data_IF_735127341288
#
_entry.id   IF_735127341288
#
_cell.length_a   1.000
_cell.length_b   1.000
_cell.length_c   1.000
_cell.angle_alpha   90.00
_cell.angle_beta   90.00
_cell.angle_gamma   90.00
#
_symmetry.space_group_name_H-M   'P 1'
#
loop_
_entity.id
_entity.type
_entity.pdbx_description
1 polymer ?
#
# COMPACT_ATOMS: atom_id res chain seq x y z
N UNK A 1 -4.90 -64.47 -39.70
CA UNK A 1 -4.61 -63.64 -37.92
C UNK A 1 -3.81 -62.43 -38.13
N UNK A 2 -4.22 -61.31 -38.35
CA UNK A 2 -3.80 -60.03 -38.20
C UNK A 2 -4.22 -59.56 -37.03
N UNK A 3 -2.84 -59.47 -36.80
CA UNK A 3 -2.45 -58.65 -35.15
C UNK A 3 -2.70 -57.39 -35.44
N UNK A 4 -3.39 -56.55 -34.80
CA UNK A 4 -3.82 -55.47 -34.88
C UNK A 4 -2.93 -54.46 -32.88
N UNK A 5 -2.19 -53.64 -33.30
CA UNK A 5 -0.89 -53.37 -32.75
C UNK A 5 -1.97 -51.51 -32.11
N UNK A 6 -2.69 -51.55 -31.22
CA UNK A 6 -3.37 -50.37 -30.28
C UNK A 6 -1.61 -49.44 -29.83
N UNK A 7 -1.47 -48.55 -30.78
CA UNK A 7 -0.67 -47.48 -30.08
C UNK A 7 -1.17 -46.56 -29.11
N UNK A 8 -1.09 -46.98 -28.01
CA UNK A 8 -1.25 -46.13 -26.26
C UNK A 8 -0.76 -44.51 -26.73
N UNK A 9 -1.71 -43.40 -27.17
CA UNK A 9 -1.17 -42.21 -27.19
C UNK A 9 -1.04 -41.86 -25.55
N UNK A 10 -0.10 -41.70 -24.83
CA UNK A 10 0.43 -41.33 -23.80
C UNK A 10 0.33 -40.15 -23.75
N UNK A 11 -0.82 -39.16 -23.52
CA UNK A 11 -1.18 -37.95 -22.90
C UNK A 11 -0.09 -37.46 -21.88
N UNK A 12 1.22 -36.87 -21.83
CA UNK A 12 1.75 -36.44 -20.74
C UNK A 12 0.90 -35.21 -20.30
N UNK A 13 0.63 -35.68 -18.98
CA UNK A 13 0.09 -34.83 -18.07
C UNK A 13 1.13 -33.85 -17.77
N UNK A 14 1.24 -32.39 -18.38
CA UNK A 14 2.25 -31.04 -18.25
C UNK A 14 1.40 -30.75 -16.88
N UNK A 15 2.57 -30.50 -15.62
CA UNK A 15 2.56 -30.19 -14.80
C UNK A 15 1.93 -29.09 -15.05
N UNK A 16 0.68 -28.57 -13.87
CA UNK A 16 -0.67 -27.49 -14.08
C UNK A 16 0.69 -26.12 -13.74
N UNK A 17 0.40 -25.13 -14.75
CA UNK A 17 1.15 -24.04 -14.67
C UNK A 17 1.18 -23.68 -13.69
N UNK A 18 2.16 -22.90 -12.93
CA UNK A 18 2.55 -22.50 -11.58
C UNK A 18 3.12 -20.66 -11.73
N UNK A 19 2.85 -20.16 -10.66
CA UNK A 19 3.24 -18.50 -10.57
C UNK A 19 3.63 -18.55 -8.95
N UNK A 20 4.73 -18.25 -8.75
CA UNK A 20 5.69 -18.46 -7.44
C UNK A 20 5.32 -16.65 -7.26
N UNK A 21 4.80 -16.37 -6.23
CA UNK A 21 4.27 -15.01 -5.55
C UNK A 21 5.19 -14.46 -4.14
N UNK A 22 5.65 -13.57 -3.96
CA UNK A 22 6.31 -13.03 -3.22
C UNK A 22 5.53 -11.90 -2.78
N UNK A 23 4.89 -11.79 -1.78
CA UNK A 23 4.15 -11.10 -1.45
C UNK A 23 4.30 -10.01 0.20
N UNK A 24 4.26 -9.06 0.41
CA UNK A 24 4.52 -8.07 1.48
C UNK A 24 2.60 -7.20 1.76
N UNK A 25 1.85 -7.85 0.94
CA UNK A 25 0.22 -7.75 1.09
C UNK A 25 0.34 -8.87 2.69
N UNK A 26 -0.39 -8.39 3.63
CA UNK A 26 -0.78 -9.41 4.48
C UNK A 26 -2.76 -9.78 4.86
N UNK A 27 -3.39 -9.10 4.09
CA UNK A 27 -4.53 -9.30 4.20
C UNK A 27 -5.24 -10.98 3.73
N UNK A 28 -5.72 -11.10 4.56
CA UNK A 28 -6.30 -12.76 4.81
C UNK A 28 -7.16 -12.36 3.63
N UNK A 29 -7.86 -11.68 2.90
CA UNK A 29 -8.70 -11.37 2.38
C UNK A 29 -8.28 -11.81 0.39
N UNK A 30 -7.07 -11.54 0.74
CA UNK A 30 -5.87 -11.53 -0.35
C UNK A 30 -6.43 -13.37 -1.09
N UNK A 31 -6.90 -14.60 -0.55
CA UNK A 31 -6.72 -15.64 -0.43
C UNK A 31 -8.00 -15.85 -1.89
N UNK A 32 -9.00 -15.04 -1.49
CA UNK A 32 -9.91 -14.91 -2.41
C UNK A 32 -9.61 -15.04 -3.87
N UNK A 33 -8.57 -13.44 -3.87
CA UNK A 33 -8.11 -13.14 -5.29
C UNK A 33 -7.20 -13.85 -5.59
N UNK A 34 -6.54 -14.60 -5.17
CA UNK A 34 -5.70 -15.37 -5.90
C UNK A 34 -6.37 -16.88 -6.29
N UNK A 35 -7.43 -17.06 -5.62
CA UNK A 35 -8.17 -18.51 -6.06
C UNK A 35 -8.84 -17.93 -7.14
N UNK A 36 -9.63 -17.16 -7.26
CA UNK A 36 -10.30 -16.55 -8.67
C UNK A 36 -9.31 -16.17 -9.52
N UNK A 37 -7.99 -16.25 -9.65
CA UNK A 37 -7.37 -16.10 -10.37
C UNK A 37 -6.72 -17.66 -11.03
N UNK A 38 -6.52 -18.37 -9.87
CA UNK A 38 -6.33 -19.84 -10.37
C UNK A 38 -7.91 -20.55 -10.78
N UNK A 39 -8.79 -19.99 -10.17
CA UNK A 39 -9.68 -20.35 -10.89
C UNK A 39 -10.31 -20.08 -12.78
N UNK A 40 -9.64 -19.16 -12.76
CA UNK A 40 -9.82 -18.17 -14.34
C UNK A 40 -8.55 -18.60 -15.24
N UNK A 41 -7.90 -18.91 -14.80
CA UNK A 41 -6.51 -19.11 -15.44
C UNK A 41 -6.25 -20.65 -15.58
N UNK A 42 -6.18 -21.39 -14.74
CA UNK A 42 -5.79 -22.63 -14.47
C UNK A 42 -4.24 -22.97 -13.91
N UNK A 43 -3.70 -21.00 -13.38
CA UNK A 43 -2.27 -21.28 -13.10
C UNK A 43 -2.85 -21.22 -11.76
N UNK A 44 -1.90 -22.20 -11.09
CA UNK A 44 -1.48 -22.34 -9.48
C UNK A 44 -0.97 -21.18 -9.15
N UNK A 45 -1.15 -20.34 -7.96
CA UNK A 45 -0.66 -19.65 -7.36
C UNK A 45 0.28 -20.34 -6.26
N UNK A 46 1.78 -20.29 -5.95
CA UNK A 46 2.17 -20.40 -4.73
C UNK A 46 2.88 -19.50 -4.17
N UNK A 47 2.80 -19.54 -2.61
CA UNK A 47 2.79 -17.59 -2.53
C UNK A 47 4.02 -17.87 -0.50
N UNK A 48 4.73 -16.60 -1.10
CA UNK A 48 5.61 -16.73 0.23
C UNK A 48 5.08 -15.25 0.33
N UNK A 49 5.19 -14.66 1.73
CA UNK A 49 4.30 -13.51 2.55
C UNK A 49 4.75 -13.57 3.98
N UNK A 50 5.80 -12.33 3.71
CA UNK A 50 6.87 -11.37 4.69
C UNK A 50 6.70 -10.30 4.44
N UNK A 51 7.12 -9.53 5.70
CA UNK A 51 7.79 -8.09 5.24
C UNK A 51 8.16 -7.63 4.14
N UNK A 52 8.30 -6.44 3.67
CA UNK A 52 8.60 -5.82 2.69
C UNK A 52 10.48 -6.53 2.60
N UNK A 53 11.06 -5.43 3.61
CA UNK A 53 12.54 -5.37 3.36
C UNK A 53 13.11 -7.17 3.55
N UNK A 54 11.92 -8.41 4.43
CA UNK A 54 12.58 -9.39 4.22
C UNK A 54 12.48 -10.25 3.30
N UNK A 55 11.27 -9.63 2.21
CA UNK A 55 11.22 -10.03 0.44
C UNK A 55 12.26 -9.61 -0.02
N UNK A 56 12.43 -8.50 0.14
CA UNK A 56 13.61 -7.92 -0.33
C UNK A 56 14.94 -8.15 -0.20
N UNK A 57 15.44 -8.82 0.90
CA UNK A 57 16.31 -9.12 0.89
C UNK A 57 16.67 -10.80 0.43
N UNK A 58 15.28 -11.18 0.68
CA UNK A 58 15.64 -13.14 0.08
C UNK A 58 15.61 -12.88 -1.68
N UNK A 59 15.21 -12.10 -2.19
CA UNK A 59 15.34 -12.12 -3.75
C UNK A 59 16.72 -11.79 -3.96
N UNK A 60 17.26 -10.25 -3.08
CA UNK A 60 18.54 -10.34 -3.39
C UNK A 60 19.75 -11.43 -3.12
N UNK A 61 19.04 -12.35 -2.03
CA UNK A 61 20.22 -13.52 -1.64
C UNK A 61 20.06 -14.90 -2.52
N UNK A 62 18.41 -14.85 -3.14
CA UNK A 62 18.17 -15.71 -3.91
C UNK A 62 18.96 -15.32 -5.54
N UNK A 63 19.23 -14.63 -5.78
CA UNK A 63 20.21 -13.79 -7.00
C UNK A 63 19.10 -14.60 -8.40
N UNK A 64 19.67 -15.24 -8.85
CA UNK A 64 19.33 -15.21 -10.75
C UNK A 64 18.81 -17.05 -10.27
N UNK A 65 19.19 -17.39 -9.30
CA UNK A 65 18.44 -18.55 -8.68
C UNK A 65 17.27 -18.98 -7.70
N UNK A 66 16.58 -17.23 -7.84
CA UNK A 66 15.43 -16.98 -7.23
C UNK A 66 14.02 -17.61 -7.44
N UNK A 67 13.39 -17.80 -6.93
CA UNK A 67 12.04 -19.22 -7.87
C UNK A 67 10.92 -18.04 -8.30
N UNK A 68 10.79 -16.81 -7.26
CA UNK A 68 10.00 -16.35 -7.31
C UNK A 68 9.50 -15.37 -8.97
N UNK A 69 7.73 -15.22 -9.71
CA UNK A 69 8.13 -14.61 -10.90
C UNK A 69 7.55 -13.62 -10.09
N UNK A 70 6.58 -12.96 -9.47
CA UNK A 70 6.01 -11.55 -8.82
C UNK A 70 6.13 -10.99 -7.61
N UNK A 71 6.80 -9.91 -7.18
CA UNK A 71 6.79 -9.20 -6.03
C UNK A 71 5.83 -8.02 -5.91
N UNK A 72 4.91 -8.08 -5.04
CA UNK A 72 3.85 -7.63 -4.65
C UNK A 72 4.55 -6.61 -3.51
N UNK A 73 4.54 -5.43 -3.35
CA UNK A 73 4.95 -4.47 -2.21
C UNK A 73 3.85 -3.46 -1.85
N UNK A 74 3.91 -2.66 -0.64
CA UNK A 74 2.79 -1.98 0.00
C UNK A 74 2.86 -0.90 0.29
N UNK A 75 3.86 -0.12 -0.45
CA UNK A 75 4.38 1.30 -0.34
C UNK A 75 5.41 1.65 -1.72
N UNK A 76 4.77 2.67 -1.73
CA UNK A 76 4.99 3.42 -2.75
C UNK A 76 7.16 3.78 -2.65
N UNK A 77 7.47 3.78 -1.81
CA UNK A 77 8.82 4.14 -1.28
C UNK A 77 9.47 2.21 -1.30
N UNK A 78 8.97 1.57 -1.20
CA UNK A 78 9.81 0.18 -1.00
C UNK A 78 9.24 -0.83 -2.73
N UNK A 79 8.64 0.15 -3.66
CA UNK A 79 8.39 -0.46 -4.86
C UNK A 79 9.34 0.83 -5.94
N UNK A 80 10.11 1.93 -5.00
CA UNK A 80 10.89 2.47 -5.97
C UNK A 80 12.04 1.80 -5.90
N UNK A 81 12.13 1.43 -3.92
CA UNK A 81 13.51 0.64 -3.93
C UNK A 81 13.77 -0.54 -4.95
N UNK A 82 12.83 -1.21 -5.13
CA UNK A 82 12.94 -2.80 -5.85
C UNK A 82 13.19 -2.31 -7.05
N UNK A 83 12.77 -1.08 -7.33
CA UNK A 83 13.37 -1.11 -8.72
C UNK A 83 14.54 -0.58 -9.24
N UNK A 84 15.41 0.62 -8.30
CA UNK A 84 16.76 0.40 -8.00
C UNK A 84 17.16 0.02 -7.77
N UNK A 85 17.43 -1.12 -7.27
CA UNK A 85 17.77 -2.27 -6.93
C UNK A 85 17.62 -2.98 -8.43
N UNK A 86 17.24 -3.05 -9.55
CA UNK A 86 17.19 -3.57 -10.86
C UNK A 86 16.70 -5.30 -10.22
N UNK A 87 15.22 -5.16 -9.03
CA UNK A 87 15.04 -6.07 -9.17
C UNK A 87 13.95 -6.43 -10.01
N UNK A 88 13.03 -5.37 -10.38
CA UNK A 88 11.83 -5.56 -12.01
C UNK A 88 12.46 -5.72 -12.94
N UNK A 89 12.08 -6.75 -14.05
CA UNK A 89 11.95 -6.48 -15.51
C UNK A 89 10.75 -5.84 -16.23
N UNK A 90 11.20 -4.81 -16.92
CA UNK A 90 10.40 -4.26 -18.00
C UNK A 90 9.08 -5.20 -18.45
N UNK A 91 7.65 -5.16 -18.23
CA UNK A 91 6.63 -5.35 -18.94
C UNK A 91 5.76 -4.38 -19.73
N UNK A 92 5.59 -4.81 -21.16
CA UNK A 92 4.70 -4.10 -21.82
C UNK A 92 3.82 -4.96 -22.36
N UNK A 93 2.41 -4.88 -22.16
CA UNK A 93 0.85 -5.24 -21.97
C UNK A 93 0.04 -4.12 -22.35
N UNK A 94 -0.82 -4.38 -23.11
CA UNK A 94 -1.52 -3.72 -23.58
C UNK A 94 -2.34 -3.17 -22.93
N UNK A 95 -3.23 -4.21 -21.79
CA UNK A 95 -3.88 -4.37 -21.02
C UNK A 95 -3.87 -3.42 -19.65
N UNK A 96 -2.32 -4.00 -19.03
CA UNK A 96 -1.78 -2.88 -17.77
C UNK A 96 -2.02 -1.43 -18.70
N UNK A 97 -1.38 -1.01 -19.59
CA UNK A 97 -1.25 0.42 -20.12
C UNK A 97 -1.97 0.79 -20.34
N UNK A 98 -3.26 0.59 -20.61
CA UNK A 98 -4.85 0.84 -21.18
C UNK A 98 -5.12 1.06 -19.68
N UNK A 99 -5.17 0.72 -18.91
CA UNK A 99 -6.17 -0.04 -17.66
C UNK A 99 -5.65 1.30 -15.76
N UNK A 100 -4.08 1.12 -15.98
CA UNK A 100 -3.08 1.41 -15.17
C UNK A 100 -2.63 3.05 -15.43
N UNK A 101 -3.36 4.18 -14.67
CA UNK A 101 -2.51 5.85 -15.34
C UNK A 101 -1.35 5.23 -15.35
N UNK A 102 -0.70 6.31 -15.81
CA UNK A 102 0.86 6.58 -16.05
C UNK A 102 1.96 7.24 -14.92
N UNK A 103 1.02 7.80 -13.84
CA UNK A 103 1.61 8.30 -12.78
C UNK A 103 1.34 7.16 -11.46
N UNK A 104 0.55 5.94 -11.53
CA UNK A 104 1.27 4.56 -10.78
C UNK A 104 1.71 3.73 -11.34
N UNK A 105 2.43 4.15 -12.23
CA UNK A 105 3.45 3.08 -13.08
C UNK A 105 5.02 3.12 -12.60
N UNK A 106 5.96 2.06 -12.36
CA UNK A 106 7.50 2.72 -12.36
C UNK A 106 7.68 2.78 -13.57
N UNK A 107 9.13 3.17 -13.44
CA UNK A 107 10.07 3.61 -14.52
C UNK A 107 10.03 2.90 -16.20
N UNK A 108 9.58 3.74 -17.18
CA UNK A 108 9.21 3.40 -18.46
C UNK A 108 10.25 3.91 -19.49
N UNK A 109 10.98 3.19 -19.70
CA UNK A 109 12.29 3.69 -20.68
C UNK A 109 11.76 3.53 -22.23
N UNK A 110 10.75 3.31 -22.84
CA UNK A 110 9.99 2.39 -23.82
C UNK A 110 9.97 0.89 -24.23
N UNK A 111 10.42 0.28 -22.83
CA UNK A 111 10.23 -1.20 -22.98
C UNK A 111 9.32 -1.97 -22.09
N UNK A 112 8.21 -0.99 -21.90
CA UNK A 112 7.10 -1.07 -20.94
C UNK A 112 7.91 -0.82 -19.27
N UNK A 113 6.22 -0.57 -18.64
CA UNK A 113 6.41 -0.09 -16.91
C UNK A 113 7.31 -1.04 -16.35
N UNK A 114 8.30 -1.07 -15.08
CA UNK A 114 9.16 -2.33 -14.14
C UNK A 114 7.96 -2.56 -12.86
N UNK A 115 7.02 -2.21 -12.59
CA UNK A 115 5.87 -2.17 -11.74
C UNK A 115 4.46 -1.37 -12.00
N UNK A 116 3.52 -1.63 -11.58
CA UNK A 116 2.04 -1.33 -11.98
C UNK A 116 1.44 -1.11 -10.45
N UNK A 117 0.71 -0.33 -10.66
CA UNK A 117 -0.26 0.31 -8.85
C UNK A 117 -1.27 -0.64 -9.66
N UNK A 118 -1.80 -1.46 -7.82
CA UNK A 118 -3.08 -2.55 -8.15
C UNK A 118 -4.05 -2.03 -6.87
N UNK A 119 -3.75 -0.67 -6.02
CA UNK A 119 -5.11 0.13 -5.20
C UNK A 119 -3.94 0.96 -4.47
N UNK A 120 -5.28 1.77 -4.13
CA UNK A 120 -4.74 3.32 -3.39
C UNK A 120 -4.87 3.33 -2.12
N UNK A 121 -4.56 4.40 -1.40
CA UNK A 121 -5.10 4.90 0.18
C UNK A 121 -4.60 5.80 0.24
N UNK A 122 -5.67 6.23 1.27
CA UNK A 122 -5.37 7.54 1.71
C UNK A 122 -4.12 7.85 3.01
N UNK A 123 -3.33 9.19 3.75
CA UNK A 123 -3.25 8.87 5.19
C UNK A 123 -3.84 10.05 5.58
N UNK A 124 -4.93 9.61 6.37
CA UNK A 124 -5.64 10.62 6.96
C UNK A 124 -5.40 10.86 8.48
N UNK A 125 -5.70 11.69 9.25
CA UNK A 125 -5.94 12.41 10.56
C UNK A 125 -7.15 11.56 11.54
N UNK A 126 -7.25 11.01 12.04
CA UNK A 126 -8.54 10.96 13.21
C UNK A 126 -8.00 11.21 14.64
N UNK A 127 -9.54 12.23 14.96
CA UNK A 127 -9.20 12.77 16.50
C UNK A 127 -10.43 12.31 16.91
N UNK A 128 -10.02 12.82 18.34
CA UNK A 128 -11.27 12.72 19.68
C UNK A 128 -11.95 13.60 19.72
N UNK A 129 -13.47 13.72 19.45
CA UNK A 129 -14.03 14.87 19.46
C UNK A 129 -14.16 15.91 20.79
N UNK A 130 -13.99 14.59 21.81
CA UNK A 130 -13.64 15.25 22.81
C UNK A 130 -12.33 16.52 23.63
N UNK A 131 -11.44 16.01 22.79
CA UNK A 131 -10.12 16.36 22.87
C UNK A 131 -9.18 17.28 22.06
N UNK A 132 -9.94 17.15 20.87
CA UNK A 132 -9.17 18.34 19.63
C UNK A 132 -10.50 18.62 19.35
N UNK A 133 -10.76 19.99 18.76
CA UNK A 133 -11.72 20.61 18.01
C UNK A 133 -11.41 20.56 16.03
N UNK A 134 -12.01 20.33 15.31
CA UNK A 134 -11.74 20.35 13.84
C UNK A 134 -10.97 21.39 13.14
N UNK A 135 -11.17 22.36 13.93
CA UNK A 135 -10.23 23.28 13.10
C UNK A 135 -8.93 23.37 13.75
N UNK A 136 -8.46 22.71 14.82
CA UNK A 136 -6.86 22.27 15.41
C UNK A 136 -6.41 21.54 14.56
N UNK A 137 -6.79 20.87 13.41
CA UNK A 137 -6.11 19.25 12.61
C UNK A 137 -6.43 19.48 11.47
N UNK A 138 -6.44 20.69 10.31
CA UNK A 138 -6.94 20.74 8.71
C UNK A 138 -5.88 19.97 8.02
N UNK A 139 -4.61 20.18 8.82
CA UNK A 139 -3.10 20.12 7.44
C UNK A 139 -1.97 19.35 8.52
N UNK A 140 -1.41 18.31 7.81
CA UNK A 140 -0.21 17.64 8.42
C UNK A 140 0.48 18.50 9.23
N UNK A 141 1.04 19.83 8.49
CA UNK A 141 1.33 20.75 9.61
C UNK A 141 1.12 21.16 10.88
N UNK A 142 -0.23 21.15 10.95
CA UNK A 142 -1.02 21.02 12.17
C UNK A 142 -0.57 20.27 13.55
N UNK A 143 -0.17 19.27 12.90
CA UNK A 143 0.17 18.12 13.86
C UNK A 143 1.70 18.92 14.99
N UNK A 144 2.32 19.93 14.49
CA UNK A 144 3.57 20.21 14.83
C UNK A 144 3.00 21.65 15.91
N UNK A 145 1.73 21.86 16.07
CA UNK A 145 1.56 23.08 16.56
C UNK A 145 1.16 22.40 18.05
N UNK A 146 2.05 23.64 18.49
CA UNK A 146 1.93 23.58 20.19
C UNK A 146 1.26 23.43 21.16
N UNK A 147 -0.55 23.73 20.59
CA UNK A 147 -1.57 23.22 21.44
C UNK A 147 -1.70 22.09 21.09
N UNK A 148 -0.84 20.85 20.79
CA UNK A 148 -1.17 19.70 20.56
C UNK A 148 -0.57 18.97 21.29
N UNK A 149 0.19 19.79 22.22
CA UNK A 149 1.54 19.35 23.21
C UNK A 149 0.74 17.63 24.13
N UNK A 150 1.32 16.98 23.98
CA UNK A 150 0.80 15.81 24.44
C UNK A 150 -0.21 15.01 23.99
N UNK A 151 -1.12 15.42 22.86
CA UNK A 151 -2.00 14.72 22.17
C UNK A 151 -2.08 14.04 21.08
N UNK A 152 -0.57 13.78 20.56
CA UNK A 152 -0.44 13.62 19.14
C UNK A 152 -0.05 11.80 19.44
N UNK A 153 -0.40 10.82 18.65
CA UNK A 153 -0.28 9.77 18.77
C UNK A 153 0.22 9.16 17.45
N UNK A 154 1.29 8.10 17.35
CA UNK A 154 1.86 7.85 15.83
C UNK A 154 2.89 6.63 16.14
N UNK A 155 2.64 5.84 14.96
CA UNK A 155 3.67 4.72 14.80
C UNK A 155 5.20 5.43 14.40
N UNK A 156 6.03 3.97 15.03
CA UNK A 156 7.30 4.73 14.66
C UNK A 156 7.51 5.38 13.31
N UNK A 157 8.43 6.02 13.34
CA UNK A 157 8.93 7.00 12.24
C UNK A 157 9.35 6.13 11.36
N UNK A 158 10.38 4.87 11.69
CA UNK A 158 10.89 4.08 10.96
C UNK A 158 9.51 3.13 9.95
N UNK A 159 7.96 2.96 10.43
CA UNK A 159 7.54 2.74 9.41
C UNK A 159 7.03 2.96 8.06
N UNK A 160 7.00 2.24 7.21
CA UNK A 160 7.01 2.65 5.48
C UNK A 160 5.89 3.84 5.31
N UNK A 161 4.64 3.82 5.94
CA UNK A 161 3.83 4.85 5.53
C UNK A 161 4.22 6.43 6.38
N UNK A 162 4.90 6.04 7.61
CA UNK A 162 5.65 6.69 8.25
C UNK A 162 6.65 7.94 7.21
N UNK A 163 7.84 7.24 6.56
CA UNK A 163 8.18 7.53 5.82
C UNK A 163 8.43 7.49 4.40
N UNK A 164 7.31 7.44 3.87
CA UNK A 164 6.24 8.31 2.55
C UNK A 164 5.51 9.53 3.22
N UNK A 165 5.21 9.36 3.78
CA UNK A 165 4.20 10.69 4.73
C UNK A 165 5.41 11.62 4.62
N UNK A 166 6.67 11.99 5.32
CA UNK A 166 7.70 12.38 5.82
C UNK A 166 8.22 12.40 4.96
N UNK A 167 8.89 11.69 3.37
CA UNK A 167 9.05 11.93 2.27
C UNK A 167 8.28 13.30 1.84
N UNK A 168 6.87 12.66 1.25
CA UNK A 168 5.67 13.58 0.79
C UNK A 168 5.68 15.29 1.57
N UNK A 169 6.31 15.28 2.55
CA UNK A 169 6.56 16.24 3.54
C UNK A 169 7.82 17.40 2.93
N UNK A 170 8.63 16.46 2.56
CA UNK A 170 9.93 16.84 2.31
C UNK A 170 9.57 17.44 1.05
N UNK A 171 8.98 17.08 0.06
CA UNK A 171 9.22 17.26 -1.14
C UNK A 171 8.40 18.94 -1.09
N UNK A 172 7.28 18.83 -0.17
CA UNK A 172 6.61 19.97 -0.41
C UNK A 172 7.01 20.89 0.46
N UNK A 173 7.55 20.91 1.35
CA UNK A 173 8.15 22.25 2.45
C UNK A 173 9.55 22.00 2.41
N UNK A 174 10.75 21.17 1.98
CA UNK A 174 11.68 21.65 1.24
C UNK A 174 12.35 20.35 2.90
N UNK A 175 13.69 20.19 2.66
CA UNK A 175 14.07 18.99 3.93
C UNK A 175 14.01 19.58 5.27
N UNK A 176 14.65 20.82 5.30
CA UNK A 176 14.10 21.72 6.28
C UNK A 176 12.79 22.06 7.09
N UNK A 177 11.95 22.50 6.40
CA UNK A 177 10.82 22.19 6.61
C UNK A 177 10.20 21.21 7.26
N UNK A 178 10.42 20.21 6.57
CA UNK A 178 9.95 19.05 6.95
C UNK A 178 10.40 18.12 8.21
N UNK A 179 11.97 18.89 8.55
CA UNK A 179 12.39 18.49 9.49
C UNK A 179 11.68 19.32 11.04
N UNK A 180 11.73 20.65 10.68
CA UNK A 180 11.18 21.49 11.46
C UNK A 180 9.37 21.19 12.16
N UNK A 181 8.54 20.29 11.02
CA UNK A 181 7.80 19.85 11.24
C UNK A 181 8.11 18.32 12.42
N UNK A 182 8.69 17.71 11.92
CA UNK A 182 8.92 16.49 12.13
C UNK A 182 9.43 16.31 14.19
N UNK A 183 9.92 17.75 13.55
CA UNK A 183 10.27 17.58 15.52
C UNK A 183 9.43 18.08 16.42
N UNK A 184 8.37 19.23 15.32
CA UNK A 184 7.27 20.06 16.31
C UNK A 184 6.41 18.63 16.97
N UNK A 185 5.92 17.86 15.57
CA UNK A 185 5.29 16.49 15.64
C UNK A 185 5.76 15.63 16.84
N UNK A 186 7.24 15.51 17.04
CA UNK A 186 7.50 14.40 17.98
C UNK A 186 7.38 15.27 19.59
N UNK A 187 7.83 16.47 19.39
CA UNK A 187 7.52 17.58 20.60
C UNK A 187 6.24 17.11 21.36
N UNK A 188 5.12 16.70 20.52
CA UNK A 188 3.59 16.79 20.84
C UNK A 188 3.29 15.28 21.21
N UNK A 189 4.18 14.42 20.96
CA UNK A 189 3.88 12.88 21.29
C UNK A 189 3.18 12.73 22.73
N UNK A 190 2.11 12.51 22.69
CA UNK A 190 1.42 11.69 24.21
C UNK A 190 1.76 10.51 24.78
N UNK A 191 2.58 9.88 23.70
CA UNK A 191 3.44 8.65 24.47
C UNK A 191 4.45 8.31 23.13
N UNK A 192 5.86 7.58 23.49
CA UNK A 192 6.39 7.00 22.87
C UNK A 192 5.57 6.35 21.84
N UNK A 193 6.18 6.25 20.32
CA UNK A 193 5.45 6.23 19.35
C UNK A 193 5.16 4.03 19.39
N UNK A 194 3.98 3.53 18.80
CA UNK A 194 4.23 2.22 19.22
C UNK A 194 2.66 1.94 18.45
N UNK A 195 3.15 0.33 18.03
CA UNK A 195 1.80 -0.34 17.37
C UNK A 195 1.46 -0.06 16.00
N UNK A 196 0.06 -0.69 15.68
CA UNK A 196 0.07 -0.02 14.49
C UNK A 196 -1.22 1.07 13.86
N UNK A 197 -1.56 0.91 12.78
CA UNK A 197 -2.91 1.97 12.40
C UNK A 197 -3.72 1.63 13.36
N UNK A 198 -4.43 0.61 13.24
CA UNK A 198 -5.36 0.25 14.52
C UNK A 198 -5.12 0.68 15.64
N UNK A 199 -4.11 0.43 16.17
CA UNK A 199 -3.46 0.63 17.56
C UNK A 199 -3.84 2.33 17.99
N UNK A 200 -3.57 3.10 16.71
CA UNK A 200 -3.41 4.73 17.06
C UNK A 200 -4.89 4.89 16.96
N UNK A 201 -5.76 3.98 16.10
CA UNK A 201 -7.54 4.47 16.16
C UNK A 201 -7.90 4.40 17.54
N UNK A 202 -7.64 2.96 17.85
CA UNK A 202 -7.59 2.41 19.16
C UNK A 202 -7.41 3.95 20.74
N UNK A 203 -5.92 4.12 20.23
CA UNK A 203 -5.85 5.24 21.36
C UNK A 203 -6.45 6.72 21.37
N UNK A 204 -6.74 6.98 19.97
CA UNK A 204 -7.91 8.05 19.99
C UNK A 204 -8.81 7.65 20.65
N UNK A 205 -9.43 6.94 20.14
CA UNK A 205 -10.55 6.77 20.82
C UNK A 205 -10.86 6.57 22.31
N UNK A 206 -9.84 5.83 22.68
CA UNK A 206 -9.92 6.02 24.10
C UNK A 206 -9.66 7.15 25.09
N UNK A 207 -9.34 8.08 24.60
CA UNK A 207 -9.00 9.38 24.71
C UNK A 207 -7.49 9.15 25.18
N UNK A 208 -6.61 8.68 25.18
CA UNK A 208 -4.69 8.67 25.59
C UNK A 208 -4.02 9.52 24.71
N UNK A 209 -4.94 9.44 23.27
CA UNK A 209 -4.39 10.47 22.66
C UNK A 209 -5.61 11.67 21.97
N UNK A 210 -5.41 12.68 21.59
CA UNK A 210 -6.08 13.49 20.73
C UNK A 210 -6.48 12.99 19.19
N UNK A 211 -5.74 12.74 19.04
CA UNK A 211 -4.84 12.80 17.09
C UNK A 211 -4.07 11.39 16.94
N UNK A 212 -4.16 11.35 15.95
CA UNK A 212 -3.46 10.30 15.14
C UNK A 212 -3.22 10.13 13.67
N UNK A 213 -2.31 9.88 13.01
CA UNK A 213 -2.33 9.28 11.50
C UNK A 213 -2.75 7.64 11.46
N UNK A 214 -3.62 7.79 10.36
CA UNK A 214 -3.70 6.41 9.64
C UNK A 214 -4.12 6.17 8.55
N UNK A 215 -3.80 5.43 7.87
CA UNK A 215 -4.08 4.82 6.82
C UNK A 215 -6.36 4.27 6.67
N UNK A 216 -6.61 5.05 6.00
CA UNK A 216 -7.99 5.62 5.38
C UNK A 216 -8.28 3.76 5.65
N UNK A 217 -8.28 2.42 4.96
CA UNK A 217 -8.97 1.29 5.14
C UNK A 217 -8.60 0.72 6.33
N UNK A 218 -7.67 1.10 7.42
CA UNK A 218 -7.30 0.44 8.85
C UNK A 218 -9.11 1.57 9.87
N UNK A 219 -9.32 2.53 9.24
CA UNK A 219 -10.67 3.14 9.73
C UNK A 219 -11.70 1.88 9.02
N UNK A 220 -11.67 2.65 7.89
CA UNK A 220 -12.98 1.71 7.25
C UNK A 220 -13.45 0.37 7.72
N UNK A 221 -12.08 -0.35 7.53
CA UNK A 221 -12.37 -2.08 8.29
C UNK A 221 -13.33 -1.80 9.97
N UNK A 222 -12.27 -0.67 10.31
CA UNK A 222 -13.37 -0.41 12.01
C UNK A 222 -14.46 -0.25 11.97
N UNK A 223 -14.99 0.64 10.84
CA UNK A 223 -16.69 1.21 10.92
C UNK A 223 -17.39 -0.18 10.24
N UNK A 224 -16.73 -1.03 9.49
CA UNK A 224 -17.26 -1.99 9.25
C UNK A 224 -17.35 -3.29 10.41
N UNK A 225 -16.56 -3.19 10.92
CA UNK A 225 -16.43 -4.28 11.98
C UNK A 225 -17.81 -4.41 12.64
N UNK A 226 -18.36 -5.71 13.00
CA UNK A 226 -19.13 -6.10 13.41
C UNK A 226 -19.02 -6.37 15.24
N UNK A 227 -17.87 -5.95 15.55
CA UNK A 227 -17.58 -5.83 17.22
C UNK A 227 -17.67 -4.41 17.65
N UNK A 228 -18.16 -4.93 19.20
CA UNK A 228 -19.13 -3.42 19.90
C UNK A 228 -17.89 -2.80 20.12
N UNK A 229 -16.76 -3.18 20.46
CA UNK A 229 -15.30 -2.54 21.30
C UNK A 229 -15.15 -1.59 19.86
N UNK A 230 -15.29 -2.04 18.22
CA UNK A 230 -14.86 -1.55 17.53
C UNK A 230 -16.00 -0.04 16.64
N UNK A 231 -17.21 -0.53 17.13
CA UNK A 231 -18.44 0.68 16.50
C UNK A 231 -18.14 1.85 18.04
N UNK A 232 -18.18 1.42 19.53
CA UNK A 232 -17.85 2.05 19.96
C UNK A 232 -16.44 3.00 20.01
N UNK A 233 -15.31 2.60 19.39
CA UNK A 233 -14.53 3.57 19.25
C UNK A 233 -14.38 4.33 18.08
N UNK A 234 -15.18 4.14 16.94
CA UNK A 234 -15.58 4.84 16.07
C UNK A 234 -16.73 5.98 16.09
N UNK A 235 -17.69 5.50 16.64
CA UNK A 235 -18.41 6.78 17.78
C UNK A 235 -17.77 7.64 18.74
N UNK A 236 -16.34 7.66 18.94
CA UNK A 236 -15.93 8.81 19.64
C UNK A 236 -15.04 9.56 19.00
N UNK A 237 -14.54 9.30 17.41
CA UNK A 237 -13.54 9.89 16.68
C UNK A 237 -14.31 10.76 15.84
N UNK A 238 -13.57 11.45 15.07
CA UNK A 238 -13.73 11.89 13.80
C UNK A 238 -12.61 11.83 13.18
N UNK A 239 -12.53 11.52 10.88
CA UNK A 239 -12.02 11.84 10.50
C UNK A 239 -11.91 13.49 9.54
N UNK A 240 -10.26 13.93 9.55
CA UNK A 240 -10.17 15.05 8.93
C UNK A 240 -9.32 14.38 7.27
N UNK A 241 -9.43 14.94 6.45
CA UNK A 241 -9.16 14.59 5.54
C UNK A 241 -7.79 16.00 5.15
N UNK A 242 -6.56 15.94 5.29
CA UNK A 242 -5.35 16.76 5.80
C UNK A 242 -5.55 17.49 4.18
N UNK A 243 -4.93 18.96 4.26
CA UNK A 243 -4.04 19.74 3.41
C UNK A 243 -5.14 19.83 2.25
N UNK A 244 -6.77 19.93 2.48
CA UNK A 244 -7.80 20.39 1.11
C UNK A 244 -7.56 21.58 0.32
N UNK A 245 -7.03 22.61 1.12
CA UNK A 245 -7.07 23.82 0.46
C UNK A 245 -5.66 24.14 0.06
N UNK A 246 -4.30 23.25 0.33
CA UNK A 246 -2.93 23.23 -0.40
C UNK A 246 -2.52 22.55 -1.33
N UNK A 247 -2.00 21.38 -0.98
CA UNK A 247 -1.37 20.07 -2.69
C UNK A 247 -2.69 18.88 -2.09
N UNK A 248 -3.72 18.67 -0.97
CA UNK A 248 -4.18 17.51 -0.85
C UNK A 248 -3.95 16.48 0.02
N UNK A 249 -4.40 15.61 0.35
CA UNK A 249 -4.18 14.41 1.28
C UNK A 249 -3.11 13.74 0.69
N UNK A 250 -2.40 12.92 1.39
CA UNK A 250 -0.99 12.39 0.95
C UNK A 250 -1.91 10.91 1.01
N UNK A 251 -1.41 10.65 -0.72
CA UNK A 251 -1.64 9.23 -1.27
C UNK A 251 -0.35 7.69 -1.27
N UNK A 252 -0.49 6.69 -1.21
CA UNK A 252 -0.22 5.70 -1.28
C UNK A 252 -0.81 4.54 -1.63
N UNK A 253 -0.02 3.57 -2.22
CA UNK A 253 -0.33 2.72 -3.22
C UNK A 253 0.17 1.05 -2.79
N UNK A 254 -0.39 0.11 -3.13
CA UNK A 254 0.25 -1.21 -3.28
C UNK A 254 0.36 -1.34 -5.06
N UNK A 255 1.81 -2.09 -4.93
CA UNK A 255 1.50 -2.72 -6.23
C UNK A 255 2.61 -3.45 -6.62
N UNK A 256 2.95 -4.17 -7.83
CA UNK A 256 3.97 -4.82 -8.34
C UNK A 256 4.50 -5.12 -9.33
N UNK A 257 5.88 -6.00 -9.59
CA UNK A 257 6.43 -6.12 -11.01
C UNK A 257 6.52 -7.56 -11.10
N UNK A 258 6.88 -8.29 -12.54
CA UNK A 258 7.89 -9.00 -12.67
C UNK A 258 8.97 -9.00 -12.60
N UNK A 259 9.40 -10.11 -11.65
CA UNK A 259 11.08 -10.26 -11.27
C UNK A 259 12.00 -10.62 -12.36
N UNK A 260 12.92 -9.62 -12.51
CA UNK A 260 14.45 -9.83 -13.23
C UNK A 260 14.37 -11.47 -13.67
N UNK A 261 14.43 -12.53 -13.06
CA UNK A 261 14.64 -13.35 -13.00
C UNK A 261 13.59 -14.73 -12.70
N UNK A 262 12.01 -13.87 -13.32
CA UNK A 262 10.65 -14.68 -13.30
C UNK A 262 11.28 -16.03 -13.84
N UNK A 263 11.27 -17.29 -13.41
CA UNK A 263 10.60 -18.52 -14.15
C UNK A 263 9.46 -18.46 -15.06
N UNK A 264 8.60 -18.25 -14.42
CA UNK A 264 6.98 -18.21 -15.19
C UNK A 264 6.76 -16.76 -15.72
N UNK A 265 7.76 -16.14 -16.51
CA UNK A 265 7.09 -15.17 -17.14
C UNK A 265 5.96 -14.63 -17.42
N UNK A 266 5.47 -15.61 -17.97
CA UNK A 266 3.95 -15.68 -19.02
C UNK A 266 2.88 -15.36 -17.97
N UNK A 267 3.08 -16.40 -16.78
CA UNK A 267 1.96 -16.52 -15.55
C UNK A 267 2.23 -15.25 -14.95
N UNK A 268 3.03 -14.68 -14.75
CA UNK A 268 3.29 -13.20 -13.80
C UNK A 268 2.87 -12.11 -14.74
N UNK A 269 2.66 -12.12 -16.09
CA UNK A 269 2.25 -11.03 -16.75
C UNK A 269 0.43 -11.29 -16.68
N UNK A 270 0.20 -12.61 -16.69
CA UNK A 270 -1.66 -12.58 -16.81
C UNK A 270 -1.41 -12.23 -15.43
N UNK A 271 -0.93 -12.82 -14.60
CA UNK A 271 -1.47 -12.28 -13.11
C UNK A 271 -1.79 -10.78 -12.89
N UNK A 272 -0.47 -9.68 -13.42
CA UNK A 272 -0.84 -8.45 -12.95
C UNK A 272 -1.81 -7.90 -13.48
N UNK A 273 -2.16 -8.29 -14.88
CA UNK A 273 -3.18 -7.97 -15.97
C UNK A 273 -4.50 -8.32 -14.80
N UNK A 274 -4.66 -9.43 -14.42
CA UNK A 274 -5.92 -10.01 -13.57
C UNK A 274 -6.36 -9.10 -12.81
N UNK A 275 -5.28 -8.64 -11.99
CA UNK A 275 -4.84 -7.63 -10.82
C UNK A 275 -5.51 -6.20 -11.30
N UNK A 276 -5.35 -6.21 -12.58
CA UNK A 276 -5.67 -4.95 -13.30
C UNK A 276 -8.11 -5.02 -14.14
N UNK A 277 -8.09 -6.34 -13.53
CA UNK A 277 -9.26 -6.65 -14.39
C UNK A 277 -10.22 -5.95 -13.37
N UNK A 278 -11.88 -5.66 -13.58
CA UNK A 278 -12.40 -4.72 -13.17
C UNK A 278 -13.54 -5.90 -11.71
N UNK A 279 -12.95 -7.14 -11.98
CA UNK A 279 -13.64 -7.92 -10.68
C UNK A 279 -12.26 -8.12 -9.52
N UNK A 280 -11.06 -8.14 -10.11
CA UNK A 280 -9.98 -7.80 -9.11
C UNK A 280 -10.23 -6.54 -8.46
N UNK A 281 -10.60 -5.60 -8.96
CA UNK A 281 -10.34 -4.02 -8.74
C UNK A 281 -11.10 -3.73 -7.63
N UNK A 282 -12.76 -4.13 -8.11
CA UNK A 282 -13.86 -4.00 -7.23
C UNK A 282 -13.81 -5.00 -5.91
N UNK A 283 -12.79 -6.25 -5.94
CA UNK A 283 -12.74 -6.79 -5.10
C UNK A 283 -11.83 -6.58 -4.00
N UNK A 284 -10.47 -5.69 -4.52
CA UNK A 284 -9.64 -5.03 -3.72
C UNK A 284 -10.49 -3.76 -2.65
N UNK A 285 -11.16 -3.22 -3.54
CA UNK A 285 -12.25 -2.12 -3.02
C UNK A 285 -13.24 -2.80 -2.11
N UNK A 286 -13.51 -3.75 -2.35
CA UNK A 286 -14.63 -4.63 -1.14
C UNK A 286 -14.33 -5.00 -0.56
N UNK A 287 -12.92 -5.73 -0.73
CA UNK A 287 -12.70 -6.90 0.58
C UNK A 287 -11.20 -5.77 1.51
N UNK A 288 -10.45 -4.90 0.78
CA UNK A 288 -9.57 -5.06 1.62
C UNK A 288 -9.69 -3.04 1.82
N UNK A 289 -10.95 -2.57 1.31
CA UNK A 289 -10.93 -1.04 2.00
C UNK A 289 -10.17 -0.05 1.13
N UNK A 290 -9.36 -0.62 -0.10
CA UNK A 290 -8.80 0.14 -0.67
C UNK A 290 -9.36 0.70 -1.86
N UNK A 291 -9.09 2.39 -2.74
CA UNK A 291 -9.72 2.33 -3.79
C UNK A 291 -8.66 1.67 -5.04
N UNK A 292 -9.57 1.28 -6.26
CA UNK A 292 -9.18 0.87 -7.24
C UNK A 292 -8.37 1.47 -7.94
N UNK A 293 -7.18 1.05 -8.66
CA UNK A 293 -6.46 2.02 -9.68
C UNK A 293 -7.26 2.12 -11.23
N UNK A 294 -8.19 1.09 -11.52
CA UNK A 294 -8.92 1.36 -12.45
C UNK A 294 -9.86 2.30 -12.60
N UNK A 295 -10.11 2.90 -13.82
CA UNK A 295 -10.98 4.32 -13.49
C UNK A 295 -12.52 3.45 -13.36
N UNK A 296 -12.64 2.50 -14.39
CA UNK A 296 -13.98 1.67 -15.12
C UNK A 296 -14.15 0.80 -13.79
N UNK A 297 -13.57 0.55 -12.86
CA UNK A 297 -14.00 -0.78 -11.95
C UNK A 297 -14.98 0.35 -11.11
N UNK A 298 -15.95 -0.46 -10.91
CA UNK A 298 -17.18 0.22 -10.08
C UNK A 298 -17.10 -0.27 -8.87
N UNK A 299 -16.87 0.43 -7.76
CA UNK A 299 -16.44 0.21 -5.73
C UNK A 299 -18.11 0.07 -5.63
N UNK A 300 -17.88 -1.03 -4.83
CA UNK A 300 -19.59 -1.23 -4.10
C UNK A 300 -19.06 -1.03 -2.50
N UNK A 301 -18.34 -0.19 -1.91
CA UNK A 301 -17.95 -0.21 -0.08
C UNK A 301 -18.57 0.95 0.40
N UNK A 302 -20.11 1.07 0.82
CA UNK A 302 -20.30 1.88 1.49
C UNK A 302 -19.79 2.72 2.76
N UNK A 303 -18.83 2.07 3.23
CA UNK A 303 -17.95 2.44 4.01
C UNK A 303 -16.97 3.59 3.87
N UNK A 304 -16.55 3.08 2.88
CA UNK A 304 -15.49 4.04 1.87
C UNK A 304 -15.88 5.45 0.95
N UNK A 305 -17.20 5.10 0.79
CA UNK A 305 -18.11 5.99 0.09
C UNK A 305 -18.89 6.99 1.15
N UNK A 306 -19.08 6.78 2.47
CA UNK A 306 -19.12 7.80 3.61
C UNK A 306 -17.66 8.34 3.62
N UNK A 307 -16.52 8.30 3.57
CA UNK A 307 -15.57 8.57 4.12
C UNK A 307 -15.79 10.43 3.30
N UNK A 308 -16.24 10.56 2.26
CA UNK A 308 -16.74 12.00 1.23
C UNK A 308 -15.49 11.79 0.59
N UNK A 309 -16.01 13.37 -0.82
CA UNK A 309 -15.03 13.25 -1.54
C UNK A 309 -13.16 14.34 -1.12
N UNK A 310 -12.41 14.34 -1.35
CA UNK A 310 -11.41 14.78 -1.68
C UNK A 310 -10.17 15.27 -2.33
N UNK A 311 -9.69 16.13 -2.13
CA UNK A 311 -8.41 16.16 -2.64
C UNK A 311 -7.00 15.19 -2.27
N UNK A 312 -6.99 14.68 -3.97
CA UNK A 312 -5.49 13.82 -2.92
C UNK A 312 -3.85 14.75 -3.60
N UNK A 313 -3.80 14.36 -2.89
CA UNK A 313 -2.34 14.68 -3.20
C UNK A 313 -1.78 14.21 -4.99
N UNK A 314 -1.23 15.05 -5.53
CA UNK A 314 -0.78 14.68 -7.10
C UNK A 314 0.69 14.25 -7.32
N UNK A 315 1.44 14.30 -5.87
CA UNK A 315 2.68 14.02 -5.94
C UNK A 315 2.78 12.46 -6.37
N UNK A 316 4.26 12.44 -6.77
CA UNK A 316 4.23 11.42 -8.18
C UNK A 316 4.98 9.95 -7.08
N UNK A 317 4.49 8.60 -7.34
CA UNK A 317 5.10 7.88 -6.63
C UNK A 317 6.29 7.71 -6.32
N UNK A 318 7.00 7.89 -7.51
CA UNK A 318 8.81 7.96 -7.79
C UNK A 318 9.45 9.04 -6.70
N UNK A 319 8.65 10.29 -6.89
CA UNK A 319 9.08 11.49 -6.07
C UNK A 319 9.40 10.95 -4.60
N UNK A 320 8.17 10.33 -4.11
CA UNK A 320 7.96 9.84 -2.96
C UNK A 320 8.84 8.60 -2.45
N UNK A 321 9.25 7.73 -3.39
CA UNK A 321 9.91 6.84 -3.11
C UNK A 321 11.83 7.57 -3.05
N UNK A 322 11.76 8.17 -3.97
CA UNK A 322 13.39 8.79 -3.76
C UNK A 322 13.61 10.13 -2.42
N UNK A 323 12.44 10.65 -1.50
CA UNK A 323 12.55 11.38 -0.87
C UNK A 323 12.24 10.21 0.41
N UNK A 324 12.48 8.95 0.59
CA UNK A 324 12.92 8.13 1.22
C UNK A 324 13.92 7.88 2.28
N UNK A 325 15.05 8.23 1.62
CA UNK A 325 16.20 8.83 2.06
C UNK A 325 16.56 10.02 3.14
N UNK A 326 15.98 11.34 2.66
CA UNK A 326 16.01 12.18 3.25
C UNK A 326 14.61 12.13 4.63
N UNK A 327 13.69 11.32 4.44
CA UNK A 327 12.87 11.23 5.46
C UNK A 327 13.31 10.12 6.50
N UNK A 328 14.56 9.36 6.25
CA UNK A 328 15.46 7.95 7.01
C UNK A 328 15.91 9.21 7.93
N UNK A 329 16.92 10.32 7.38
CA UNK A 329 17.62 11.14 7.90
C UNK A 329 17.16 12.02 8.78
N UNK A 330 16.05 12.39 8.63
CA UNK A 330 14.92 13.68 9.82
C UNK A 330 14.87 12.69 10.28
N UNK A 331 14.02 11.83 10.58
CA UNK A 331 13.32 10.48 11.60
C UNK A 331 14.33 10.55 12.40
N UNK A 332 15.83 10.18 12.31
CA UNK A 332 16.82 9.99 13.05
C UNK A 332 17.19 11.27 13.67
N UNK A 333 17.54 12.17 13.22
CA UNK A 333 17.65 13.78 13.89
C UNK A 333 16.59 13.73 14.26
N UNK A 334 15.81 14.13 14.51
CA UNK A 334 14.06 14.30 15.14
C UNK A 334 14.05 13.12 16.48
N UNK A 335 15.05 12.16 16.52
CA UNK A 335 14.21 11.42 17.33
C UNK A 335 12.84 10.10 17.47
N UNK A 336 12.47 10.45 16.21
CA UNK A 336 11.02 9.98 15.83
C UNK A 336 11.16 8.37 16.14
N UNK A 337 10.90 8.10 17.19
CA UNK A 337 11.42 6.04 17.38
C UNK A 337 10.11 5.34 17.74
#
# INVERSE_FOLDING_TARGET
MALQTASAIAFAQGSAPVLNLYSARHYQTDEALYSDFTRQTGIRVNRIEAGDEALLERIRTEGAQSPADVLLLVDASRLWRAQIDGLFQPVRSKILDARIPTHLRGKDDGKGAEWYGISTRARVMVYNRAKVRPDEVRTYQDLANPSLKGKVCSRSGTSPYMLSLIGAMSEHLGEAGAEQWARGVVANFARTPRGGDTDQIKAVASGECGVALTNTYYLVRMMRSAAPADKEAVSRIAMVWPNQQTWGTHMNISGGGVLKHAPHREAAVRFLEYLASDSAQAYLAEGNNEWPVVASAVQRNPALDALGPFKADTLGVAQVGRSQITASRIIDRVGWR
#
